data_IF_254771293313
#
_entry.id   IF_254771293313
#
_cell.length_a   1.000
_cell.length_b   1.000
_cell.length_c   1.000
_cell.angle_alpha   90.00
_cell.angle_beta   90.00
_cell.angle_gamma   90.00
#
_symmetry.space_group_name_H-M   'P 1'
#
loop_
_entity.id
_entity.type
_entity.pdbx_description
1 polymer ?
#
# COMPACT_ATOMS: atom_id res chain seq x y z
N UNK A 1 8.55 19.92 -2.42
CA UNK A 1 7.68 19.09 -3.00
C UNK A 1 6.94 18.15 -1.87
N UNK A 2 5.53 18.77 -1.69
CA UNK A 2 4.73 18.48 -0.89
C UNK A 2 4.41 16.76 -0.80
N UNK A 3 3.37 16.37 0.61
CA UNK A 3 2.97 15.42 0.66
C UNK A 3 1.34 15.42 0.49
N UNK A 4 0.84 14.44 -0.13
CA UNK A 4 -0.70 15.40 -0.41
C UNK A 4 -1.10 14.36 0.50
N UNK A 5 -0.93 12.82 0.74
CA UNK A 5 -1.46 11.64 1.38
C UNK A 5 -0.63 10.79 1.66
N UNK A 6 -0.84 10.02 3.34
CA UNK A 6 0.34 9.66 4.37
C UNK A 6 -1.37 8.86 4.53
N UNK A 7 -0.43 7.52 5.09
CA UNK A 7 -1.34 6.06 5.64
C UNK A 7 -0.42 5.37 6.74
N UNK A 8 -0.71 5.17 7.75
CA UNK A 8 -0.16 3.93 8.82
C UNK A 8 0.04 2.76 8.38
N UNK A 9 0.72 2.47 7.33
CA UNK A 9 1.66 1.19 7.45
C UNK A 9 1.43 -0.25 8.67
N UNK A 10 2.43 -0.10 9.63
CA UNK A 10 2.24 -0.42 10.92
C UNK A 10 2.49 -0.21 12.00
N UNK A 11 2.66 0.09 13.19
CA UNK A 11 2.76 0.45 14.47
C UNK A 11 3.17 -0.36 15.17
N UNK A 12 4.58 -0.86 15.69
CA UNK A 12 5.36 -2.02 16.77
C UNK A 12 5.82 -1.37 17.46
N UNK A 13 5.85 -2.29 18.88
CA UNK A 13 6.46 -1.94 20.03
C UNK A 13 7.67 -2.06 19.68
N UNK A 14 9.23 -1.30 19.51
CA UNK A 14 10.18 -1.52 19.64
C UNK A 14 11.02 -2.51 20.82
N UNK A 15 11.85 -3.30 20.28
CA UNK A 15 12.00 -4.18 21.57
C UNK A 15 13.07 -3.72 22.55
N UNK A 16 13.55 -1.92 22.22
CA UNK A 16 14.24 -1.09 23.31
C UNK A 16 12.27 -0.15 24.36
N UNK A 17 12.78 -0.48 25.29
CA UNK A 17 11.47 0.24 26.19
C UNK A 17 11.10 1.78 26.19
N UNK A 18 10.00 1.77 25.75
CA UNK A 18 9.66 3.38 25.83
C UNK A 18 9.53 3.76 24.30
N UNK A 19 10.20 2.38 23.21
CA UNK A 19 10.29 3.18 21.75
C UNK A 19 9.27 3.00 20.92
N UNK A 20 8.85 3.55 20.04
CA UNK A 20 7.74 2.75 18.70
C UNK A 20 8.45 2.58 17.11
N UNK A 21 8.06 1.76 16.97
CA UNK A 21 8.93 1.48 15.52
C UNK A 21 7.06 1.86 14.56
N UNK A 22 7.05 2.92 13.30
CA UNK A 22 6.25 3.00 12.66
C UNK A 22 6.70 3.06 11.48
N UNK A 23 5.76 2.44 10.14
CA UNK A 23 5.98 2.46 9.61
C UNK A 23 4.84 3.10 8.42
N UNK A 24 5.23 4.17 7.55
CA UNK A 24 4.32 5.67 7.09
C UNK A 24 4.74 5.00 5.49
N UNK A 25 3.11 5.24 4.64
CA UNK A 25 3.38 5.31 2.95
C UNK A 25 2.82 6.51 2.88
N UNK A 26 3.66 7.32 2.18
CA UNK A 26 3.43 8.83 1.68
C UNK A 26 3.45 8.77 -0.12
N UNK A 27 2.12 9.80 -0.51
CA UNK A 27 2.45 10.07 -2.06
C UNK A 27 2.48 11.37 -1.85
N UNK A 28 3.06 11.63 -3.51
CA UNK A 28 3.02 13.66 -3.19
C UNK A 28 3.03 14.17 -4.59
N UNK A 29 2.97 15.44 -4.72
CA UNK A 29 2.74 16.28 -6.13
C UNK A 29 4.36 15.85 -7.51
N UNK A 30 5.38 15.15 -6.23
CA UNK A 30 6.28 14.70 -6.90
C UNK A 30 6.40 13.75 -7.88
N UNK A 31 4.88 12.76 -7.81
CA UNK A 31 4.80 11.33 -8.38
C UNK A 31 5.12 10.05 -7.75
N UNK A 32 5.41 10.61 -6.78
CA UNK A 32 6.42 9.64 -5.98
C UNK A 32 5.70 8.68 -4.97
N UNK A 33 6.34 7.65 -4.41
CA UNK A 33 5.54 6.90 -2.99
C UNK A 33 6.59 7.15 -2.17
N UNK A 34 6.85 6.99 -1.50
CA UNK A 34 7.54 6.87 -0.24
C UNK A 34 7.05 6.33 0.97
N UNK A 35 8.23 4.85 1.35
CA UNK A 35 7.70 4.02 2.49
C UNK A 35 8.64 4.65 3.75
N UNK A 36 8.19 5.08 4.83
CA UNK A 36 9.16 5.38 5.72
C UNK A 36 9.14 4.57 6.77
N UNK A 37 10.18 4.75 7.35
CA UNK A 37 10.27 3.89 9.12
C UNK A 37 10.73 4.50 9.65
N UNK A 38 10.05 4.35 11.18
CA UNK A 38 10.32 6.08 11.94
C UNK A 38 10.37 5.10 13.23
N UNK A 39 11.36 5.62 14.22
CA UNK A 39 11.36 5.32 15.67
C UNK A 39 10.99 6.37 16.51
N UNK A 40 10.20 6.58 17.29
CA UNK A 40 9.56 7.60 18.26
C UNK A 40 10.16 6.88 19.83
N UNK A 41 10.10 8.17 20.65
CA UNK A 41 10.10 9.32 20.51
C UNK A 41 11.10 10.55 19.53
N UNK A 42 12.55 9.21 19.39
CA UNK A 42 13.38 10.67 18.61
C UNK A 42 13.26 10.77 17.46
N UNK A 43 12.10 10.33 16.79
CA UNK A 43 11.89 10.41 15.21
C UNK A 43 13.18 10.30 14.22
N UNK A 44 13.77 9.09 15.02
CA UNK A 44 15.02 8.85 14.07
C UNK A 44 14.63 7.98 13.10
N UNK A 45 14.69 7.76 11.44
CA UNK A 45 14.58 7.28 10.10
C UNK A 45 15.19 6.24 10.40
N UNK A 46 14.64 5.09 10.07
CA UNK A 46 14.92 3.50 10.38
C UNK A 46 15.54 3.49 8.79
N UNK A 47 14.50 3.85 8.03
CA UNK A 47 15.15 3.14 6.21
C UNK A 47 13.79 4.13 5.72
N UNK A 48 14.24 4.30 4.57
CA UNK A 48 13.22 5.28 3.52
C UNK A 48 13.37 4.43 2.17
N UNK A 49 12.72 4.18 1.51
CA UNK A 49 11.97 3.49 -0.04
C UNK A 49 11.19 4.56 -0.65
N UNK A 50 11.93 5.25 -1.86
CA UNK A 50 11.13 5.84 -2.70
C UNK A 50 11.23 4.95 -3.93
N UNK A 51 9.98 5.41 -3.98
CA UNK A 51 9.86 4.89 -5.82
C UNK A 51 9.64 5.90 -6.75
N UNK A 52 10.23 6.60 -7.74
CA UNK A 52 10.16 7.52 -8.60
C UNK A 52 9.30 6.91 -9.87
N UNK A 53 8.53 8.26 -10.12
CA UNK A 53 7.52 8.22 -11.06
C UNK A 53 6.38 6.84 -11.20
N UNK A 54 6.18 6.64 -9.63
CA UNK A 54 4.93 5.40 -9.04
C UNK A 54 3.74 6.42 -9.67
N UNK A 55 3.40 7.42 -10.30
CA UNK A 55 1.81 7.88 -10.90
C UNK A 55 2.37 8.37 -11.91
N UNK A 56 1.48 8.97 -13.00
CA UNK A 56 1.79 9.63 -14.50
C UNK A 56 1.46 11.36 -13.88
N UNK A 57 0.78 11.29 -12.62
CA UNK A 57 0.28 12.60 -12.38
C UNK A 57 1.29 13.19 -10.86
N UNK A 58 0.39 13.76 -9.92
CA UNK A 58 0.28 13.92 -8.33
C UNK A 58 -0.11 12.48 -7.81
N UNK A 59 0.16 11.93 -6.71
CA UNK A 59 -0.71 11.22 -6.26
C UNK A 59 -1.64 11.99 -4.78
N UNK A 60 -2.73 11.67 -5.07
CA UNK A 60 -3.67 12.44 -4.08
C UNK A 60 -3.81 11.52 -2.73
N UNK A 61 -4.59 10.16 -3.16
CA UNK A 61 -4.30 8.98 -1.58
C UNK A 61 -3.66 7.65 -1.99
N UNK A 62 -3.60 7.64 -1.31
CA UNK A 62 -2.73 5.95 -0.33
C UNK A 62 -3.69 5.14 0.42
N UNK A 63 -3.67 3.49 0.72
CA UNK A 63 -4.00 3.17 1.82
C UNK A 63 -3.30 1.75 1.53
N UNK A 64 -3.30 1.88 2.71
CA UNK A 64 -2.66 0.10 3.02
C UNK A 64 -3.45 -0.85 3.71
N UNK A 65 -3.25 -2.02 3.19
CA UNK A 65 -4.11 -3.26 3.97
C UNK A 65 -3.40 -4.13 4.57
N UNK A 66 -3.71 -4.66 5.78
CA UNK A 66 -2.39 -5.71 6.68
C UNK A 66 -0.58 -5.34 6.46
N UNK A 67 -0.52 -4.16 6.31
CA UNK A 67 0.80 -3.71 6.65
C UNK A 67 1.25 -4.60 5.44
N UNK A 68 0.68 -4.64 4.18
CA UNK A 68 1.43 -5.81 2.94
C UNK A 68 1.15 -4.98 1.74
N UNK A 69 -0.02 -4.52 1.51
CA UNK A 69 -0.34 -4.16 0.29
C UNK A 69 -0.62 -2.71 0.26
N UNK A 70 -0.47 -1.86 -0.77
CA UNK A 70 -0.18 -0.38 -0.81
C UNK A 70 -1.04 -0.12 -2.35
N UNK A 71 -2.66 0.50 -1.91
CA UNK A 71 -3.11 1.15 -3.09
C UNK A 71 -2.86 2.69 -2.76
N UNK A 72 -2.34 2.97 -4.55
CA UNK A 72 -2.45 4.46 -4.37
C UNK A 72 -2.66 5.08 -5.76
N UNK A 73 -3.41 6.35 -5.49
CA UNK A 73 -4.18 7.05 -7.06
C UNK A 73 -3.71 8.34 -6.70
N UNK A 74 -4.30 8.48 -8.22
CA UNK A 74 -4.14 10.37 -8.44
C UNK A 74 -4.51 11.09 -9.56
N UNK A 75 -4.38 12.28 -10.01
CA UNK A 75 -4.81 12.78 -10.91
C UNK A 75 -4.51 12.26 -12.38
N UNK A 76 -3.87 11.09 -12.67
CA UNK A 76 -3.58 10.06 -14.14
C UNK A 76 -5.31 9.66 -14.16
N UNK A 77 -5.71 9.34 -13.26
CA UNK A 77 -7.00 8.45 -12.78
C UNK A 77 -6.00 7.15 -12.66
N UNK A 78 -5.07 6.47 -12.44
CA UNK A 78 -4.78 5.00 -12.33
C UNK A 78 -4.33 5.01 -11.40
N UNK A 79 -5.38 3.85 -10.85
CA UNK A 79 -4.70 2.80 -9.41
C UNK A 79 -4.03 2.08 -9.33
N UNK A 80 -2.88 1.88 -9.27
CA UNK A 80 -1.63 0.98 -8.80
C UNK A 80 -1.72 0.54 -7.47
N UNK A 81 -1.15 -0.97 -7.62
CA UNK A 81 -1.10 -1.56 -6.18
C UNK A 81 0.07 -2.20 -6.24
N UNK A 82 0.51 -2.22 -5.13
CA UNK A 82 2.32 -2.83 -4.87
C UNK A 82 1.89 -3.86 -3.33
N UNK A 83 3.25 -4.15 -3.28
CA UNK A 83 3.13 -5.32 -2.19
C UNK A 83 4.59 -4.76 -1.64
N UNK A 84 4.75 -4.86 -0.01
CA UNK A 84 5.03 -4.28 1.15
C UNK A 84 6.38 -5.86 1.27
N UNK A 85 7.72 -5.95 0.23
CA UNK A 85 8.78 -7.01 0.93
C UNK A 85 9.16 -6.39 1.94
N UNK A 86 9.50 -7.32 2.67
CA UNK A 86 10.39 -6.90 4.52
C UNK A 86 11.30 -8.28 3.94
N UNK A 87 12.48 -7.84 4.07
CA UNK A 87 13.99 -8.59 3.78
C UNK A 87 14.36 -7.78 5.07
N UNK A 88 15.65 -8.54 5.36
CA UNK A 88 17.15 -7.94 5.95
C UNK A 88 17.78 -6.71 5.83
N UNK A 89 17.60 -6.83 4.92
CA UNK A 89 18.34 -5.05 4.73
C UNK A 89 17.01 -3.97 4.32
N UNK A 90 15.70 -4.43 4.92
CA UNK A 90 14.73 -3.24 4.97
C UNK A 90 13.34 -3.84 4.25
N UNK A 91 12.73 -2.38 4.48
CA UNK A 91 11.52 -2.96 4.04
C UNK A 91 11.41 -2.35 2.20
N UNK A 92 11.36 -2.71 0.75
CA UNK A 92 10.83 -2.51 -0.19
C UNK A 92 9.33 -2.55 -0.74
N UNK A 93 9.39 -1.53 -1.70
CA UNK A 93 8.09 -1.61 -2.45
C UNK A 93 8.12 -2.70 -4.18
N UNK A 94 6.81 -3.51 -4.46
CA UNK A 94 7.20 -3.60 -5.42
C UNK A 94 5.79 -3.95 -6.00
N UNK A 95 5.91 -3.89 -7.54
CA UNK A 95 4.82 -3.37 -8.40
C UNK A 95 4.05 -4.66 -8.54
N UNK A 96 2.74 -4.60 -8.20
CA UNK A 96 1.77 -5.61 -8.64
C UNK A 96 0.97 -5.27 -9.87
N UNK A 97 0.96 -4.29 -10.59
CA UNK A 97 -0.09 -3.78 -11.49
C UNK A 97 -0.78 -3.04 -10.85
N UNK A 98 -1.89 -1.77 -12.32
CA UNK A 98 -2.62 -0.80 -12.11
C UNK A 98 -3.70 -1.33 -12.98
N UNK A 99 -4.63 -0.31 -13.01
CA UNK A 99 -5.94 -0.28 -13.63
C UNK A 99 -6.36 1.45 -13.60
N UNK A 100 -6.83 1.89 -14.50
CA UNK A 100 -7.35 2.89 -14.87
C UNK A 100 -9.09 3.30 -14.09
N UNK A 101 -9.02 4.03 -13.67
CA UNK A 101 -10.48 4.73 -13.04
C UNK A 101 -11.35 5.50 -13.84
N UNK A 102 -12.45 5.87 -14.25
CA UNK A 102 -13.71 6.54 -14.51
C UNK A 102 -13.89 7.78 -13.81
N UNK A 103 -13.43 7.89 -12.42
CA UNK A 103 -12.93 9.14 -11.88
C UNK A 103 -12.09 9.98 -12.15
N UNK A 104 -13.09 11.09 -12.47
CA UNK A 104 -11.90 12.27 -12.41
C UNK A 104 -11.30 12.73 -11.17
N UNK A 105 -10.37 13.40 -11.31
CA UNK A 105 -10.16 14.30 -9.99
C UNK A 105 -10.30 13.61 -8.70
N UNK A 106 -9.00 12.09 -8.55
CA UNK A 106 -9.34 11.76 -7.75
C UNK A 106 -8.83 11.86 -6.58
N UNK A 107 -9.99 12.22 -5.47
CA UNK A 107 -9.57 12.72 -3.77
C UNK A 107 -9.41 11.91 -3.26
N UNK A 108 -10.17 10.39 -2.83
CA UNK A 108 -9.67 9.67 -2.15
C UNK A 108 -10.08 8.15 -2.49
N UNK A 109 -9.81 7.37 -1.84
CA UNK A 109 -9.86 5.31 -1.82
C UNK A 109 -10.15 5.25 -0.57
N UNK A 110 -11.32 3.91 -0.79
CA UNK A 110 -11.49 2.89 0.24
C UNK A 110 -11.21 1.24 -0.06
N UNK A 111 -10.87 0.40 0.80
CA UNK A 111 -10.66 -0.77 0.42
C UNK A 111 -11.30 -1.69 1.48
N UNK A 112 -11.94 -2.72 0.92
CA UNK A 112 -12.36 -3.81 1.99
C UNK A 112 -11.53 -5.20 1.12
N UNK A 113 -11.30 -5.70 2.04
CA UNK A 113 -10.97 -7.85 1.67
C UNK A 113 -12.66 -7.88 1.11
N UNK A 114 -12.48 -9.03 0.26
CA UNK A 114 -14.01 -9.66 0.25
C UNK A 114 -13.94 -10.91 0.67
N UNK A 115 -15.09 -11.62 1.07
CA UNK A 115 -15.06 -12.55 2.23
C UNK A 115 -14.42 -13.55 2.17
N UNK A 116 -14.14 -14.00 0.95
CA UNK A 116 -13.03 -15.15 0.58
C UNK A 116 -11.92 -15.12 0.89
N UNK A 117 -11.49 -13.31 0.86
CA UNK A 117 -10.30 -13.09 0.94
C UNK A 117 -9.48 -13.49 -0.41
N UNK A 118 -10.05 -13.48 -1.30
CA UNK A 118 -9.42 -13.96 -2.46
C UNK A 118 -9.55 -12.47 -3.44
N UNK A 119 -9.65 -11.42 -3.05
CA UNK A 119 -9.72 -10.29 -3.74
C UNK A 119 -9.58 -9.07 -3.01
N UNK A 120 -9.15 -7.77 -2.80
CA UNK A 120 -9.94 -6.73 -2.36
C UNK A 120 -10.46 -5.93 -3.12
N UNK A 121 -11.42 -5.50 -3.02
CA UNK A 121 -12.72 -4.67 -3.50
C UNK A 121 -12.18 -2.70 -3.00
N UNK A 122 -11.43 -2.11 -3.93
CA UNK A 122 -11.15 -0.74 -3.89
C UNK A 122 -12.31 0.38 -4.72
N UNK A 123 -12.46 1.03 -3.31
CA UNK A 123 -13.96 1.88 -4.05
C UNK A 123 -13.03 3.53 -4.09
N UNK A 124 -12.98 4.06 -5.53
CA UNK A 124 -12.63 5.03 -5.94
C UNK A 124 -13.24 6.20 -5.72
N UNK A 125 -13.13 7.86 -5.34
CA UNK A 125 -14.04 8.60 -5.17
C UNK A 125 -13.28 9.98 -5.77
N UNK A 126 -14.00 10.81 -6.50
CA UNK A 126 -13.32 11.77 -7.43
C UNK A 126 -14.44 12.68 -7.77
N UNK A 127 -14.31 13.07 -8.94
CA UNK A 127 -15.74 13.56 -9.57
C UNK A 127 -16.69 12.32 -10.08
N UNK A 128 -16.86 11.13 -9.26
CA UNK A 128 -17.46 10.18 -9.60
C UNK A 128 -17.05 8.87 -8.38
N UNK A 129 -17.87 7.95 -8.54
CA UNK A 129 -17.62 7.18 -7.92
C UNK A 129 -17.34 5.73 -8.66
N UNK A 130 -16.17 5.02 -8.47
CA UNK A 130 -16.23 3.48 -8.94
C UNK A 130 -15.51 2.45 -7.91
N UNK A 131 -15.84 1.19 -8.02
CA UNK A 131 -15.46 0.22 -7.57
C UNK A 131 -14.84 -0.67 -8.30
N UNK A 132 -13.80 -1.33 -8.09
CA UNK A 132 -12.89 -2.19 -8.63
C UNK A 132 -12.10 -2.92 -8.19
N UNK A 133 -11.99 -3.89 -8.46
CA UNK A 133 -11.57 -5.37 -7.77
C UNK A 133 -9.91 -5.68 -8.04
N UNK A 134 -9.38 -6.03 -7.35
CA UNK A 134 -8.31 -6.40 -7.56
C UNK A 134 -7.85 -7.78 -6.85
N UNK A 135 -7.66 -8.92 -7.90
CA UNK A 135 -7.28 -10.24 -7.44
C UNK A 135 -6.36 -10.34 -6.52
N UNK A 136 -6.22 -10.93 -5.49
CA UNK A 136 -5.07 -11.31 -4.89
C UNK A 136 -4.44 -12.63 -4.98
N UNK A 137 -3.21 -13.21 -5.35
CA UNK A 137 -2.65 -14.44 -5.70
C UNK A 137 -2.87 -15.02 -3.84
N UNK A 138 -3.14 -16.34 -4.08
CA UNK A 138 -2.99 -17.41 -2.75
C UNK A 138 -1.69 -17.34 -1.81
N UNK A 139 -2.43 -16.88 -0.66
CA UNK A 139 -1.09 -16.85 0.12
C UNK A 139 -0.49 -17.86 0.15
N UNK A 140 1.35 -18.09 0.39
CA UNK A 140 1.88 -19.15 0.60
C UNK A 140 1.49 -20.45 0.79
N UNK A 141 0.76 -20.40 2.48
CA UNK A 141 0.23 -21.10 3.50
C UNK A 141 -1.22 -22.00 2.73
N UNK A 142 -1.85 -21.13 2.00
CA UNK A 142 -3.32 -21.41 1.21
C UNK A 142 -2.74 -22.48 -0.19
N UNK A 143 -1.18 -22.38 -0.86
CA UNK A 143 -1.16 -23.00 -1.77
C UNK A 143 -0.57 -24.19 -0.86
N UNK A 144 0.30 -24.52 0.47
CA UNK A 144 0.79 -25.56 1.04
C UNK A 144 -0.28 -25.94 1.80
N UNK A 145 -1.23 -25.27 1.99
CA UNK A 145 -2.66 -26.39 2.14
C UNK A 145 -3.54 -26.92 1.05
N UNK A 146 -3.09 -26.38 -0.03
CA UNK A 146 -3.68 -27.11 -1.04
C UNK A 146 -2.48 -27.95 -1.57
N UNK A 147 -1.66 -27.89 -1.32
CA UNK A 147 -0.58 -29.00 -1.90
C UNK A 147 -1.24 -30.56 -1.00
N UNK A 148 -1.43 -30.29 0.93
CA UNK A 148 -1.82 -31.18 1.31
C UNK A 148 -2.80 -31.81 1.14
N UNK A 149 -4.25 -31.35 1.05
CA UNK A 149 -5.02 -31.60 0.38
C UNK A 149 -5.52 -32.56 -1.05
N UNK A 150 -3.67 -32.47 -1.58
CA UNK A 150 -3.98 -32.87 -3.11
C UNK A 150 -3.07 -34.21 -3.16
N UNK A 151 -2.42 -34.53 -1.84
CA UNK A 151 -1.46 -35.94 -1.34
C UNK A 151 -2.29 -36.85 -0.18
N UNK A 152 -3.64 -36.47 -0.22
CA UNK A 152 -4.74 -37.05 0.95
C UNK A 152 -5.45 -37.77 -0.06
#
# INVERSE_FOLDING_TARGET
MGTNCIDLVSSVKSTKEGNLDVTLISGGDDHNLNLHELRFPSCQKLSDTRIINASGSAIKTVACVNAQRIYAAGYDQRLSKWSILRDENGSRLEWQGATFSECADIADLAIRKTPDGRADEVVVVGQGLQMIQFQCPPSEKALELQQQKRNE
#
